data_IF_842658585247
#
_entry.id   IF_842658585247
#
_cell.length_a   1.000
_cell.length_b   1.000
_cell.length_c   1.000
_cell.angle_alpha   90.00
_cell.angle_beta   90.00
_cell.angle_gamma   90.00
#
_symmetry.space_group_name_H-M   'P 1'
#
loop_
_entity.id
_entity.type
_entity.pdbx_description
1 polymer ?
#
# COMPACT_ATOMS: atom_id res chain seq x y z
N UNK A 1 11.82 11.78 -22.86
CA UNK A 1 10.49 11.99 -22.67
C UNK A 1 10.85 10.65 -21.37
N UNK A 2 10.23 10.83 -20.45
CA UNK A 2 10.11 9.63 -19.27
C UNK A 2 9.02 8.68 -19.36
N UNK A 3 9.39 7.18 -19.09
CA UNK A 3 8.93 6.12 -19.58
C UNK A 3 7.13 6.17 -18.49
N UNK A 4 6.35 5.97 -18.85
CA UNK A 4 4.99 5.53 -18.09
C UNK A 4 5.08 4.45 -17.57
N UNK A 5 4.90 4.45 -16.19
CA UNK A 5 4.28 3.30 -15.38
C UNK A 5 3.62 2.19 -15.84
N UNK A 6 3.82 0.96 -15.92
CA UNK A 6 2.55 -0.11 -16.42
C UNK A 6 1.44 0.06 -14.99
N UNK A 7 0.03 -0.21 -15.65
CA UNK A 7 -0.17 -0.90 -14.35
C UNK A 7 -0.18 -2.38 -14.08
N UNK A 8 0.15 -2.14 -12.41
CA UNK A 8 0.24 -3.43 -11.68
C UNK A 8 2.17 -3.65 -11.74
N UNK A 9 2.37 -2.47 -12.61
CA UNK A 9 3.82 -2.87 -12.57
C UNK A 9 4.55 -2.35 -11.25
N UNK A 10 5.89 -3.32 -10.92
CA UNK A 10 6.32 -3.02 -9.61
C UNK A 10 7.44 -1.73 -10.01
N UNK A 11 7.30 -0.81 -8.42
CA UNK A 11 9.03 0.35 -8.47
C UNK A 11 9.53 -0.16 -9.20
N UNK A 12 10.43 -1.32 -8.42
CA UNK A 12 11.74 -1.49 -9.11
C UNK A 12 11.46 -2.63 -10.65
N UNK A 13 10.23 -2.70 -11.17
CA UNK A 13 10.37 -3.33 -13.00
C UNK A 13 10.26 -1.92 -13.61
N UNK A 14 9.94 -0.91 -12.98
CA UNK A 14 10.03 -0.03 -13.60
C UNK A 14 11.02 0.68 -13.32
N UNK A 15 12.06 0.56 -12.37
CA UNK A 15 13.25 1.61 -12.28
C UNK A 15 14.21 0.59 -13.33
N UNK A 16 14.11 -0.91 -13.31
CA UNK A 16 14.61 -2.13 -14.37
C UNK A 16 14.60 -1.70 -15.95
N UNK A 17 13.41 -1.60 -15.97
CA UNK A 17 12.98 -1.18 -17.44
C UNK A 17 13.84 -0.12 -18.04
N UNK A 18 13.41 1.28 -17.11
CA UNK A 18 13.84 2.50 -17.57
C UNK A 18 15.21 2.33 -17.65
N UNK A 19 16.14 1.91 -16.77
CA UNK A 19 17.77 1.79 -17.09
C UNK A 19 18.01 1.00 -18.20
N UNK A 20 17.31 -0.06 -18.49
CA UNK A 20 17.62 -1.26 -19.79
C UNK A 20 17.24 -0.46 -20.82
N UNK A 21 15.93 0.65 -21.24
CA UNK A 21 15.95 0.85 -22.60
C UNK A 21 16.26 2.38 -22.61
N UNK A 22 16.69 3.21 -21.63
CA UNK A 22 17.20 4.71 -21.80
C UNK A 22 18.93 4.47 -21.14
N UNK A 23 19.68 3.30 -20.96
CA UNK A 23 20.95 3.09 -21.08
C UNK A 23 21.71 4.36 -20.20
N UNK A 24 23.16 4.66 -20.99
CA UNK A 24 24.02 6.10 -19.76
C UNK A 24 23.36 6.69 -20.19
N UNK A 25 22.26 7.78 -20.76
CA UNK A 25 22.08 8.92 -20.77
C UNK A 25 21.87 10.13 -19.36
N UNK A 26 22.38 11.14 -19.48
CA UNK A 26 22.69 12.39 -18.75
C UNK A 26 21.28 12.40 -18.03
N UNK A 27 19.83 12.26 -18.74
CA UNK A 27 18.44 12.91 -18.18
C UNK A 27 18.12 11.77 -16.97
N UNK A 28 19.09 10.77 -16.58
CA UNK A 28 18.11 9.34 -15.94
C UNK A 28 19.34 9.16 -14.67
N UNK A 29 19.97 10.23 -14.44
CA UNK A 29 21.12 9.84 -13.11
C UNK A 29 20.06 9.79 -12.15
N UNK A 30 18.49 10.29 -11.55
CA UNK A 30 17.73 9.87 -10.75
C UNK A 30 17.72 8.25 -10.82
N UNK A 31 17.44 7.50 -11.85
CA UNK A 31 16.96 5.90 -11.73
C UNK A 31 18.82 5.17 -11.33
N UNK A 32 19.79 5.67 -11.82
CA UNK A 32 21.26 5.39 -11.49
C UNK A 32 21.52 5.38 -9.83
N UNK A 33 20.58 6.45 -9.32
CA UNK A 33 21.08 6.81 -7.50
C UNK A 33 19.89 5.51 -6.84
N UNK A 34 18.69 5.13 -7.27
CA UNK A 34 18.11 3.82 -6.78
C UNK A 34 19.41 2.68 -6.34
N UNK A 35 18.05 2.20 -4.87
CA UNK A 35 18.84 1.55 -4.10
C UNK A 35 18.71 0.34 -5.04
N UNK A 36 20.10 -0.41 -5.60
CA UNK A 36 19.28 -1.44 -5.78
C UNK A 36 19.16 -3.03 -5.21
N UNK A 37 18.85 -2.58 -4.23
CA UNK A 37 18.60 -4.29 -2.97
C UNK A 37 17.50 -3.45 -1.77
N UNK A 38 16.94 -2.33 -1.85
CA UNK A 38 15.60 -2.10 -1.51
C UNK A 38 15.00 -0.73 -2.15
N UNK A 39 13.59 -0.35 -1.79
CA UNK A 39 12.81 0.91 -1.98
C UNK A 39 12.39 1.50 -0.56
N UNK A 40 12.96 2.78 -0.76
CA UNK A 40 12.80 3.52 0.49
C UNK A 40 11.73 4.65 0.09
N UNK A 41 10.79 5.26 1.24
CA UNK A 41 10.15 6.50 1.33
C UNK A 41 10.86 7.39 0.38
N UNK A 42 11.67 7.67 0.48
CA UNK A 42 12.65 8.55 -0.30
C UNK A 42 12.79 8.39 -2.04
N UNK A 43 12.40 7.31 -1.97
CA UNK A 43 12.60 6.65 -3.78
C UNK A 43 11.36 6.68 -4.42
N UNK A 44 10.16 6.07 -3.38
CA UNK A 44 8.89 6.49 -4.12
C UNK A 44 8.82 7.64 -3.71
N UNK A 45 8.82 8.45 -3.79
CA UNK A 45 9.02 10.38 -3.68
C UNK A 45 10.01 11.09 -5.16
N UNK A 46 10.89 10.36 -5.04
CA UNK A 46 11.59 10.35 -6.36
C UNK A 46 10.64 10.06 -7.38
N UNK A 47 10.17 8.59 -7.63
CA UNK A 47 9.68 8.07 -8.42
C UNK A 47 8.50 8.75 -9.10
N UNK A 48 7.43 8.93 -7.71
CA UNK A 48 6.91 10.41 -8.42
C UNK A 48 6.84 11.79 -8.62
N UNK A 49 7.53 12.18 -7.95
CA UNK A 49 8.09 13.09 -8.55
C UNK A 49 8.56 13.28 -10.33
N UNK A 50 9.66 12.16 -10.53
CA UNK A 50 9.74 12.07 -12.10
C UNK A 50 8.09 11.68 -13.23
N UNK A 51 7.29 11.26 -12.38
CA UNK A 51 5.78 11.09 -12.98
C UNK A 51 5.01 12.61 -12.93
N UNK A 52 5.93 13.88 -12.41
CA UNK A 52 5.07 14.79 -12.20
C UNK A 52 3.69 14.55 -11.41
N UNK A 53 3.98 13.51 -10.14
CA UNK A 53 3.03 13.53 -9.03
C UNK A 53 3.84 13.76 -7.78
N UNK A 54 3.34 15.02 -6.78
CA UNK A 54 4.38 15.56 -6.46
C UNK A 54 3.52 15.73 -4.66
N UNK A 55 4.08 15.72 -3.93
CA UNK A 55 3.87 15.86 -2.64
C UNK A 55 2.86 14.17 -2.09
N UNK A 56 2.39 14.60 -0.57
CA UNK A 56 1.80 13.31 -0.70
C UNK A 56 1.03 12.51 -1.09
N UNK A 57 -0.27 13.40 -1.94
CA UNK A 57 -0.70 12.80 -3.26
C UNK A 57 0.47 11.69 -3.91
N UNK A 58 1.40 12.19 -4.64
CA UNK A 58 1.92 11.31 -5.51
C UNK A 58 2.37 10.67 -4.84
N UNK A 59 2.78 10.36 -3.92
CA UNK A 59 3.62 9.38 -2.42
C UNK A 59 2.85 8.52 -2.40
N UNK A 60 1.20 8.45 -1.98
CA UNK A 60 0.33 7.86 -1.43
C UNK A 60 -0.19 6.83 -3.07
N UNK A 61 -0.41 7.36 -4.40
CA UNK A 61 -0.80 7.01 -5.30
C UNK A 61 0.52 5.75 -6.07
N UNK A 62 1.93 6.35 -5.58
CA UNK A 62 2.98 4.91 -6.35
C UNK A 62 2.32 3.99 -4.77
N UNK A 63 2.22 4.25 -3.67
CA UNK A 63 2.46 3.11 -2.85
C UNK A 63 1.18 1.97 -3.15
N UNK A 64 0.20 2.92 -3.67
CA UNK A 64 -1.18 2.20 -3.83
C UNK A 64 -1.53 1.19 -5.33
N UNK A 65 -0.52 2.15 -6.52
CA UNK A 65 -0.81 1.61 -7.55
C UNK A 65 0.51 0.36 -7.73
N UNK A 66 1.96 0.61 -7.27
CA UNK A 66 2.85 0.02 -7.50
C UNK A 66 3.77 -0.50 -6.46
N UNK A 67 3.24 -0.67 -5.76
CA UNK A 67 3.93 -1.51 -4.94
C UNK A 67 2.68 -2.53 -3.88
N UNK A 68 2.79 -3.21 -2.74
CA UNK A 68 1.84 -4.23 -1.92
C UNK A 68 1.43 -3.83 -0.76
N UNK A 69 1.15 -2.35 -0.45
CA UNK A 69 0.87 -1.35 0.03
C UNK A 69 -0.89 -1.60 0.42
N UNK A 70 -1.26 -2.23 -0.34
CA UNK A 70 -2.71 -1.77 -0.22
C UNK A 70 -3.10 -3.40 0.50
N UNK A 71 -2.35 -4.38 0.36
CA UNK A 71 -2.43 -5.41 1.21
C UNK A 71 -2.58 -5.10 2.97
N UNK A 72 -1.76 -3.81 3.09
CA UNK A 72 -1.68 -3.38 4.72
C UNK A 72 -2.73 -2.47 4.92
N UNK A 73 -3.43 -1.60 3.63
CA UNK A 73 -4.32 -0.37 3.98
C UNK A 73 -4.81 -0.86 3.59
N UNK A 74 -6.45 -1.89 3.45
CA UNK A 74 -6.95 -1.82 3.10
C UNK A 74 -8.73 -2.07 3.80
N UNK A 75 -7.73 -2.24 5.23
CA UNK A 75 -8.86 -2.51 6.66
C UNK A 75 -7.98 -1.17 7.18
N UNK A 76 -8.64 -0.29 7.20
CA UNK A 76 -9.03 1.33 7.41
C UNK A 76 -9.41 1.75 8.85
N UNK A 77 -8.87 2.25 9.72
CA UNK A 77 -9.22 3.19 10.99
C UNK A 77 -10.29 3.95 10.20
N UNK A 78 -11.23 4.24 10.35
CA UNK A 78 -12.32 5.53 9.96
C UNK A 78 -11.96 7.02 10.66
N UNK A 79 -11.83 6.94 11.72
CA UNK A 79 -10.91 7.82 12.35
C UNK A 79 -9.23 8.35 11.84
N UNK A 80 -8.46 7.49 10.74
CA UNK A 80 -7.45 7.45 10.08
C UNK A 80 -7.65 8.21 8.81
N UNK A 81 -7.49 9.63 8.92
CA UNK A 81 -7.93 9.95 7.46
C UNK A 81 -6.69 10.56 6.87
N UNK A 82 -5.63 9.66 6.74
CA UNK A 82 -4.28 9.67 5.81
C UNK A 82 -4.48 8.35 5.16
N UNK A 83 -3.95 8.25 4.03
CA UNK A 83 -3.20 6.69 3.37
C UNK A 83 -2.22 6.23 4.30
N UNK A 84 -0.90 6.84 3.91
CA UNK A 84 0.19 6.05 4.59
C UNK A 84 0.69 6.59 5.82
N UNK A 85 -0.21 6.90 6.76
CA UNK A 85 0.22 7.40 8.17
C UNK A 85 1.43 8.65 8.34
N UNK A 86 2.19 8.85 9.17
CA UNK A 86 3.11 9.23 9.17
C UNK A 86 4.60 9.08 8.21
N UNK A 87 4.18 7.90 7.45
CA UNK A 87 5.77 7.16 6.30
C UNK A 87 5.90 8.58 5.45
N UNK A 88 4.92 9.64 5.03
CA UNK A 88 5.65 10.42 4.22
C UNK A 88 6.18 11.48 4.95
N UNK A 89 6.19 11.72 5.73
CA UNK A 89 6.99 12.69 6.80
C UNK A 89 8.11 12.11 7.49
N UNK A 90 7.79 10.36 8.09
CA UNK A 90 8.44 9.92 8.96
C UNK A 90 9.86 9.36 8.85
N UNK A 91 10.13 8.23 9.52
CA UNK A 91 11.54 7.61 8.65
C UNK A 91 11.30 6.55 8.29
N UNK A 92 12.25 6.15 6.64
CA UNK A 92 12.33 5.66 5.57
C UNK A 92 11.73 4.35 6.17
N UNK A 93 10.88 3.83 5.38
CA UNK A 93 10.52 2.71 5.25
C UNK A 93 10.50 2.04 3.91
N UNK A 94 10.65 0.49 4.30
CA UNK A 94 11.02 -0.19 3.20
C UNK A 94 9.65 -0.97 2.64
N UNK A 95 9.46 -0.39 1.54
CA UNK A 95 8.54 -1.16 0.50
C UNK A 95 8.82 -2.06 -0.23
N UNK A 96 9.49 -2.18 -0.73
CA UNK A 96 10.31 -3.66 -1.36
C UNK A 96 11.66 -3.35 -1.29
N UNK A 97 11.98 -5.26 -1.07
CA UNK A 97 13.90 -5.63 -0.93
C UNK A 97 13.71 -6.69 -1.69
N UNK A 98 14.93 -6.93 -2.32
CA UNK A 98 15.40 -7.73 -2.89
C UNK A 98 15.97 -8.94 -2.32
N UNK A 99 15.35 -9.19 -0.79
CA UNK A 99 15.27 -10.05 -0.33
C UNK A 99 13.99 -11.31 -0.86
N UNK A 100 13.02 -10.35 -1.46
CA UNK A 100 12.06 -10.84 -1.60
C UNK A 100 12.31 -11.57 -3.13
N UNK A 101 11.85 -13.08 -3.37
CA UNK A 101 11.71 -13.25 -4.64
C UNK A 101 10.59 -12.80 -5.52
N UNK A 102 11.13 -12.20 -6.69
CA UNK A 102 9.71 -11.92 -7.40
C UNK A 102 9.78 -13.06 -8.27
N UNK A 103 8.83 -12.77 -9.21
CA UNK A 103 7.80 -14.38 -9.94
C UNK A 103 7.57 -13.46 -11.11
N UNK A 104 7.16 -14.47 -11.95
CA UNK A 104 6.51 -14.20 -13.08
C UNK A 104 5.24 -15.50 -13.69
N UNK A 105 4.08 -14.97 -14.32
CA UNK A 105 3.55 -16.04 -14.72
C UNK A 105 4.00 -16.03 -16.35
N UNK A 106 4.29 -17.15 -17.28
CA UNK A 106 5.24 -17.26 -18.53
C UNK A 106 3.83 -16.73 -19.36
N UNK A 107 2.18 -16.99 -18.83
CA UNK A 107 1.20 -16.46 -20.10
C UNK A 107 0.60 -15.28 -19.78
N UNK A 108 1.15 -14.65 -18.38
CA UNK A 108 1.06 -12.71 -18.98
C UNK A 108 2.09 -11.99 -19.33
N UNK A 109 3.35 -12.79 -19.30
CA UNK A 109 4.34 -12.41 -19.69
C UNK A 109 4.46 -12.74 -21.68
N UNK A 110 3.90 -13.39 -22.16
CA UNK A 110 3.36 -13.88 -23.37
C UNK A 110 2.24 -12.67 -24.06
N UNK A 111 0.91 -12.63 -23.06
CA UNK A 111 -0.01 -11.59 -23.64
C UNK A 111 0.36 -10.32 -23.53
N UNK A 112 1.63 -9.86 -22.49
CA UNK A 112 2.21 -8.33 -22.18
C UNK A 112 3.22 -8.33 -23.68
N UNK A 113 3.78 -9.18 -23.96
CA UNK A 113 4.40 -9.28 -25.13
C UNK A 113 3.57 -8.72 -26.83
N UNK A 114 2.62 -9.64 -26.62
CA UNK A 114 1.68 -9.75 -27.61
C UNK A 114 1.28 -8.14 -27.78
N UNK A 115 0.49 -7.63 -26.50
CA UNK A 115 -0.48 -6.77 -26.33
C UNK A 115 0.45 -5.37 -26.43
N UNK A 116 1.71 -5.44 -25.58
CA UNK A 116 2.16 -3.99 -25.44
C UNK A 116 3.63 -4.23 -25.72
N UNK A 117 4.56 -5.27 -26.16
CA UNK A 117 5.38 -5.58 -27.62
C UNK A 117 6.29 -5.46 -25.73
N UNK A 118 6.55 -5.68 -24.76
CA UNK A 118 7.12 -5.80 -23.71
C UNK A 118 6.30 -6.59 -22.35
N UNK A 119 7.04 -7.41 -21.50
CA UNK A 119 6.94 -7.51 -20.12
C UNK A 119 7.27 -6.33 -19.39
N UNK A 120 6.67 -7.15 -17.95
CA UNK A 120 7.07 -6.55 -17.06
C UNK A 120 6.90 -7.15 -15.65
N UNK A 121 7.68 -7.26 -14.32
CA UNK A 121 7.37 -7.34 -13.32
C UNK A 121 6.16 -7.19 -12.18
N UNK A 122 4.82 -8.09 -12.51
CA UNK A 122 3.61 -7.72 -11.55
C UNK A 122 3.79 -7.55 -10.37
N UNK A 123 3.15 -6.84 -9.50
CA UNK A 123 3.05 -6.70 -8.16
C UNK A 123 2.35 -7.85 -7.57
N UNK A 124 1.40 -8.56 -7.71
CA UNK A 124 0.68 -9.73 -7.63
C UNK A 124 1.57 -10.55 -7.32
N UNK A 125 2.43 -10.80 -8.67
CA UNK A 125 3.25 -12.25 -8.89
C UNK A 125 4.47 -11.77 -7.75
N UNK A 126 4.92 -10.61 -7.26
CA UNK A 126 5.78 -10.85 -6.64
C UNK A 126 5.74 -10.55 -4.81
N UNK A 127 4.51 -11.17 -4.81
CA UNK A 127 3.74 -10.93 -2.86
C UNK A 127 4.13 -12.73 -3.15
N UNK A 128 3.93 -12.88 -1.37
CA UNK A 128 4.43 -14.40 -0.91
C UNK A 128 2.86 -15.40 -1.92
N UNK A 129 2.75 -15.48 -3.01
CA UNK A 129 1.63 -15.77 -3.72
C UNK A 129 2.60 -16.94 -4.33
N UNK A 130 2.17 -18.28 -5.24
CA UNK A 130 2.78 -19.71 -5.45
C UNK A 130 1.71 -19.96 -7.19
N UNK A 131 1.13 -18.83 -7.03
CA UNK A 131 0.16 -19.36 -8.73
C UNK A 131 -0.58 -17.87 -8.99
N UNK A 132 -0.84 -17.77 -10.65
CA UNK A 132 -1.58 -16.76 -11.13
C UNK A 132 -2.90 -16.71 -10.84
N UNK A 133 -3.34 -15.82 -10.40
CA UNK A 133 -4.65 -15.31 -10.06
C UNK A 133 -5.81 -15.38 -11.28
N UNK A 134 -5.11 -15.28 -12.58
CA UNK A 134 -5.84 -14.54 -13.47
C UNK A 134 -5.39 -16.13 -14.58
N UNK A 135 -4.56 -16.77 -14.43
CA UNK A 135 -4.12 -18.00 -15.63
C UNK A 135 -4.29 -19.54 -14.70
N UNK A 136 -4.48 -19.49 -13.24
CA UNK A 136 -4.00 -20.58 -12.72
C UNK A 136 -2.82 -21.43 -12.77
N UNK A 137 -1.76 -21.10 -13.13
CA UNK A 137 -0.45 -21.27 -13.59
C UNK A 137 0.56 -21.15 -12.34
N UNK A 138 1.41 -21.87 -11.70
CA UNK A 138 2.57 -21.78 -11.20
C UNK A 138 3.24 -20.60 -11.42
N UNK A 139 3.59 -19.91 -10.76
CA UNK A 139 4.47 -18.78 -10.74
C UNK A 139 6.27 -18.77 -10.78
N UNK A 140 6.76 -18.40 -11.77
CA UNK A 140 8.12 -18.81 -11.63
C UNK A 140 9.18 -17.89 -11.16
N UNK A 141 9.54 -18.67 -10.40
CA UNK A 141 10.34 -17.94 -8.89
C UNK A 141 12.14 -17.72 -9.68
N UNK A 142 12.08 -18.97 -10.04
CA UNK A 142 13.91 -19.09 -10.87
C UNK A 142 13.48 -19.08 -12.04
N UNK A 143 15.18 -18.50 -12.74
CA UNK A 143 15.09 -18.48 -14.09
C UNK A 143 15.10 -20.10 -14.87
N UNK A 144 14.48 -20.21 -15.72
CA UNK A 144 13.97 -22.04 -16.12
C UNK A 144 15.15 -22.43 -16.88
N UNK A 145 16.21 -21.15 -17.24
CA UNK A 145 17.51 -22.02 -17.99
C UNK A 145 18.70 -21.81 -16.97
N UNK A 146 19.35 -21.20 -16.13
CA UNK A 146 20.03 -21.26 -15.23
C UNK A 146 19.89 -21.42 -13.64
N UNK A 147 18.78 -21.68 -13.75
CA UNK A 147 18.12 -21.95 -12.33
C UNK A 147 18.49 -20.49 -10.96
N UNK A 148 19.25 -19.77 -11.45
CA UNK A 148 19.06 -18.76 -10.75
C UNK A 148 18.14 -17.65 -10.22
N UNK A 149 17.81 -17.17 -8.63
CA UNK A 149 16.65 -17.01 -8.28
C UNK A 149 16.52 -15.53 -8.90
N UNK A 150 15.28 -14.74 -9.19
CA UNK A 150 15.03 -13.30 -9.24
C UNK A 150 14.87 -12.74 -8.15
N UNK A 151 16.37 -12.60 -7.29
CA UNK A 151 16.74 -11.33 -6.10
C UNK A 151 18.33 -11.43 -6.05
N UNK A 152 18.24 -10.80 -4.75
CA UNK A 152 19.51 -10.20 -4.64
C UNK A 152 20.76 -11.42 -4.54
N UNK A 153 21.91 -11.75 -5.29
CA UNK A 153 22.81 -12.96 -5.20
C UNK A 153 22.28 -13.43 -6.40
N UNK A 154 21.57 -13.16 -7.41
CA UNK A 154 21.07 -14.39 -8.79
C UNK A 154 20.64 -13.51 -9.83
N UNK A 155 19.42 -13.27 -10.43
CA UNK A 155 19.22 -12.18 -11.37
C UNK A 155 19.11 -11.41 -11.18
N UNK A 156 19.42 -9.73 -11.61
CA UNK A 156 18.52 -8.61 -11.72
C UNK A 156 16.95 -8.46 -12.56
N UNK A 157 16.57 -7.79 -12.42
CA UNK A 157 14.90 -7.63 -12.94
C UNK A 157 15.21 -7.08 -14.32
N UNK A 158 16.04 -7.34 -15.25
CA UNK A 158 16.35 -6.92 -16.18
C UNK A 158 16.56 -8.05 -17.00
N UNK A 159 16.91 -8.98 -16.78
CA UNK A 159 16.69 -10.36 -17.18
C UNK A 159 15.18 -10.60 -18.37
N UNK A 160 14.29 -10.20 -17.42
CA UNK A 160 12.59 -9.79 -18.43
C UNK A 160 13.04 -9.57 -19.73
N UNK A 161 13.83 -8.73 -19.81
CA UNK A 161 14.69 -8.15 -21.63
C UNK A 161 15.35 -8.67 -22.15
N UNK A 162 17.02 -8.84 -21.13
CA UNK A 162 17.65 -8.79 -21.14
C UNK A 162 17.75 -10.71 -22.14
N UNK A 163 17.24 -11.23 -22.27
CA UNK A 163 17.44 -12.74 -22.25
C UNK A 163 18.16 -13.63 -21.00
N UNK A 164 17.91 -14.75 -21.07
CA UNK A 164 19.15 -15.45 -20.38
C UNK A 164 19.09 -17.05 -21.28
N UNK A 165 20.64 -16.80 -21.60
CA UNK A 165 21.11 -18.11 -22.08
C UNK A 165 20.72 -18.20 -23.97
N UNK A 166 19.95 -16.73 -23.85
CA UNK A 166 19.59 -16.40 -25.68
C UNK A 166 17.95 -16.69 -25.34
N UNK A 167 17.53 -17.34 -24.34
CA UNK A 167 16.03 -17.42 -24.45
C UNK A 167 15.34 -16.60 -23.12
N UNK A 168 14.24 -16.12 -23.95
CA UNK A 168 13.13 -14.70 -23.68
C UNK A 168 12.40 -15.96 -22.64
N UNK A 169 11.67 -14.82 -21.61
CA UNK A 169 10.60 -15.96 -20.80
C UNK A 169 9.27 -16.08 -21.17
N UNK A 170 9.24 -15.14 -22.19
CA UNK A 170 7.56 -15.48 -23.10
C UNK A 170 7.63 -17.14 -23.35
N UNK A 171 8.77 -17.83 -23.89
CA UNK A 171 8.74 -18.94 -24.33
C UNK A 171 9.36 -20.04 -23.22
N UNK A 172 8.40 -19.51 -22.10
CA UNK A 172 8.97 -20.49 -20.74
C UNK A 172 7.77 -21.56 -20.75
N UNK A 173 8.25 -22.85 -20.08
CA UNK A 173 7.01 -24.04 -20.44
C UNK A 173 6.30 -23.10 -18.71
N UNK A 174 4.89 -23.52 -19.02
CA UNK A 174 3.66 -23.39 -18.11
C UNK A 174 3.66 -24.59 -17.40
N UNK A 175 3.46 -24.63 -16.01
CA UNK A 175 2.78 -25.91 -15.22
C UNK A 175 1.53 -25.45 -14.86
N UNK A 176 0.30 -25.94 -14.71
CA UNK A 176 -0.55 -25.93 -14.44
C UNK A 176 -0.86 -26.35 -13.18
N UNK A 177 -1.76 -25.48 -11.72
CA UNK A 177 -1.82 -25.47 -10.79
C UNK A 177 -3.07 -26.47 -10.62
N UNK A 178 -2.73 -27.44 -9.27
CA UNK A 178 -3.72 -27.93 -8.53
C UNK A 178 -4.27 -27.43 -7.95
N UNK A 179 -3.91 -26.86 -7.08
CA UNK A 179 -4.15 -26.40 -5.45
C UNK A 179 -4.92 -24.93 -5.54
N UNK A 180 -6.22 -25.38 -5.41
CA UNK A 180 -7.74 -24.60 -5.33
C UNK A 180 -7.38 -23.45 -4.09
N UNK A 181 -6.77 -23.93 -2.91
CA UNK A 181 -6.75 -22.63 -2.23
C UNK A 181 -5.48 -21.39 -2.42
N UNK A 182 -4.56 -22.40 -2.78
CA UNK A 182 -3.37 -21.21 -3.49
C UNK A 182 -3.77 -20.56 -4.57
N UNK A 183 -5.01 -20.50 -5.66
CA UNK A 183 -5.67 -20.26 -6.20
C UNK A 183 -6.34 -19.35 -5.84
N UNK A 184 -7.28 -19.35 -5.05
CA UNK A 184 -7.96 -18.52 -4.19
C UNK A 184 -7.19 -17.48 -3.52
N UNK A 185 -6.22 -17.94 -3.21
CA UNK A 185 -5.57 -17.00 -1.95
C UNK A 185 -4.83 -15.57 -3.32
N UNK A 186 -4.52 -16.11 -4.10
CA UNK A 186 -3.83 -15.53 -5.22
C UNK A 186 -5.03 -14.69 -6.35
N UNK A 187 -6.19 -14.93 -6.21
CA UNK A 187 -7.61 -14.27 -6.27
C UNK A 187 -8.03 -12.98 -5.30
N UNK A 188 -7.52 -13.11 -4.19
CA UNK A 188 -7.78 -12.28 -2.70
C UNK A 188 -6.82 -11.22 -3.00
N UNK A 189 -5.80 -11.55 -3.12
CA UNK A 189 -4.34 -10.51 -3.17
C UNK A 189 -4.95 -10.20 -4.64
N UNK A 190 -4.94 -10.64 -5.35
CA UNK A 190 -5.76 -9.45 -6.56
C UNK A 190 -6.68 -7.99 -6.53
N UNK A 191 -7.62 -8.87 -5.95
CA UNK A 191 -8.67 -8.00 -5.53
C UNK A 191 -8.99 -6.79 -4.85
N UNK A 192 -7.47 -7.39 -3.42
CA UNK A 192 -7.08 -6.79 -2.67
C UNK A 192 -6.08 -5.13 -3.09
N UNK A 193 -4.64 -5.95 -3.78
CA UNK A 193 -4.22 -5.07 -4.78
C UNK A 193 -4.94 -4.33 -5.80
N UNK A 194 -6.27 -4.34 -6.51
CA UNK A 194 -6.50 -3.60 -7.08
C UNK A 194 -7.88 -2.52 -6.74
N UNK A 195 -8.24 -2.87 -5.21
CA UNK A 195 -9.28 -2.51 -4.55
C UNK A 195 -9.28 -0.73 -4.52
N UNK A 196 -10.15 0.24 -4.95
CA UNK A 196 -10.44 1.66 -4.72
C UNK A 196 -11.03 2.08 -3.73
N UNK A 197 -10.78 0.89 -2.78
CA UNK A 197 -11.67 1.40 -1.71
C UNK A 197 -11.25 1.12 -0.03
N UNK A 198 -11.64 1.37 0.89
CA UNK A 198 -11.36 1.04 2.42
C UNK A 198 -12.29 0.38 2.74
N UNK A 199 -12.65 -0.57 3.39
CA UNK A 199 -13.10 -1.46 4.59
C UNK A 199 -12.85 -0.81 6.04
N UNK A 200 -13.69 -0.40 6.91
CA UNK A 200 -13.50 0.07 8.04
C UNK A 200 -12.60 -1.45 8.95
N UNK A 201 -12.26 -0.92 9.69
CA UNK A 201 -11.06 -2.44 10.24
C UNK A 201 -12.41 -3.17 11.42
N UNK A 202 -13.05 -1.97 12.05
CA UNK A 202 -13.81 -2.34 12.88
C UNK A 202 -15.24 -2.57 12.79
N UNK A 203 -15.69 -2.76 11.48
CA UNK A 203 -17.10 -3.60 10.51
C UNK A 203 -16.14 -4.47 10.39
N UNK A 204 -15.20 -4.80 9.94
CA UNK A 204 -14.13 -6.20 9.42
C UNK A 204 -13.92 -7.15 10.54
N UNK A 205 -13.48 -5.98 11.54
CA UNK A 205 -13.16 -7.28 12.61
C UNK A 205 -14.73 -7.60 13.48
N UNK A 206 -16.18 -7.20 13.64
CA UNK A 206 -16.94 -7.73 13.70
C UNK A 206 -17.84 -8.42 12.78
N UNK A 207 -17.66 -8.29 11.91
CA UNK A 207 -18.32 -9.41 10.97
C UNK A 207 -17.36 -10.85 10.92
N UNK A 208 -15.96 -10.74 10.69
CA UNK A 208 -15.28 -11.94 11.26
C UNK A 208 -15.11 -12.29 12.67
N UNK A 209 -15.32 -11.41 13.60
CA UNK A 209 -15.27 -12.19 14.88
C UNK A 209 -16.94 -13.11 14.90
N UNK A 210 -17.74 -12.32 14.56
CA UNK A 210 -19.19 -13.28 14.39
C UNK A 210 -19.12 -15.01 13.61
N UNK A 211 -18.65 -14.43 12.36
CA UNK A 211 -18.42 -16.20 11.38
C UNK A 211 -17.05 -16.68 12.10
N UNK A 212 -15.95 -16.57 12.35
CA UNK A 212 -14.87 -16.88 13.15
C UNK A 212 -15.38 -18.30 14.80
N UNK A 213 -16.27 -17.28 15.15
CA UNK A 213 -16.58 -17.95 16.29
C UNK A 213 -17.68 -19.21 16.21
N UNK A 214 -18.38 -19.19 14.99
CA UNK A 214 -19.32 -19.58 14.30
C UNK A 214 -18.82 -20.94 13.93
N UNK A 215 -17.47 -21.29 14.13
CA UNK A 215 -16.43 -22.43 13.13
C UNK A 215 -15.41 -22.81 14.20
N UNK A 216 -15.41 -23.66 15.12
CA UNK A 216 -14.67 -24.12 16.29
C UNK A 216 -13.06 -24.21 15.60
N UNK A 217 -13.03 -25.09 14.62
CA UNK A 217 -11.90 -25.09 13.67
C UNK A 217 -11.13 -24.08 13.20
N UNK A 218 -11.65 -23.15 13.01
CA UNK A 218 -10.81 -21.64 12.11
C UNK A 218 -10.68 -21.19 13.44
N UNK A 219 -11.67 -21.01 14.60
CA UNK A 219 -11.72 -20.46 16.03
C UNK A 219 -10.23 -20.54 16.41
N UNK A 220 -9.65 -22.05 16.94
CA UNK A 220 -8.87 -22.52 17.30
C UNK A 220 -7.41 -22.81 16.65
N UNK A 221 -7.22 -22.00 15.22
CA UNK A 221 -6.21 -22.32 13.94
C UNK A 221 -5.08 -21.60 15.02
N UNK A 222 -4.28 -21.84 14.92
CA UNK A 222 -2.84 -21.27 15.95
C UNK A 222 -2.53 -20.18 14.40
N UNK A 223 -2.49 -18.84 14.84
CA UNK A 223 -2.37 -17.66 13.62
C UNK A 223 -0.74 -17.60 13.82
N UNK A 224 0.18 -17.62 15.03
CA UNK A 224 1.22 -16.67 14.86
C UNK A 224 2.17 -17.89 15.90
N UNK A 225 2.62 -18.23 15.61
CA UNK A 225 3.47 -19.94 16.57
C UNK A 225 4.74 -19.06 17.59
N UNK A 226 4.57 -18.00 17.20
CA UNK A 226 5.17 -17.24 17.79
C UNK A 226 4.96 -16.10 19.75
N UNK A 227 3.17 -16.41 19.22
CA UNK A 227 2.56 -16.16 20.79
C UNK A 227 1.30 -17.30 21.04
N UNK A 228 1.49 -18.06 20.14
CA UNK A 228 0.30 -19.43 20.23
C UNK A 228 -1.19 -18.90 20.52
N UNK A 229 -1.27 -18.17 20.06
CA UNK A 229 -2.69 -17.20 20.31
C UNK A 229 -3.70 -17.74 19.51
N UNK A 230 -4.83 -18.73 19.60
CA UNK A 230 -6.09 -18.40 18.60
C UNK A 230 -6.68 -17.75 17.90
N UNK A 231 -6.69 -17.61 16.26
CA UNK A 231 -7.32 -16.62 15.41
C UNK A 231 -8.52 -15.90 16.11
N UNK A 232 -9.31 -16.80 16.35
CA UNK A 232 -10.12 -15.76 17.32
C UNK A 232 -10.57 -15.04 18.16
N UNK A 233 -9.21 -15.67 19.24
CA UNK A 233 -9.07 -14.58 20.40
C UNK A 233 -8.13 -13.43 19.72
N UNK A 234 -7.39 -13.67 18.65
CA UNK A 234 -6.47 -12.40 17.54
C UNK A 234 -7.70 -11.49 17.37
N UNK A 235 -8.43 -11.86 16.64
CA UNK A 235 -9.45 -10.91 16.11
C UNK A 235 -9.98 -10.13 17.09
N UNK A 236 -10.80 -10.73 18.37
CA UNK A 236 -11.69 -10.56 19.37
C UNK A 236 -10.99 -9.37 19.99
N UNK A 237 -10.19 -10.18 20.28
CA UNK A 237 -8.80 -8.55 20.71
C UNK A 237 -8.55 -7.06 20.28
N UNK A 238 -8.40 -7.23 18.83
CA UNK A 238 -8.04 -6.60 18.11
C UNK A 238 -9.28 -5.70 18.13
N UNK A 239 -10.48 -5.83 17.44
CA UNK A 239 -11.78 -5.58 18.05
C UNK A 239 -12.35 -4.65 19.06
N UNK A 240 -11.27 -4.86 20.12
CA UNK A 240 -11.90 -4.50 21.39
C UNK A 240 -10.74 -3.10 21.63
N UNK A 241 -9.80 -3.37 21.02
CA UNK A 241 -8.52 -2.18 21.19
C UNK A 241 -8.86 -1.62 20.14
N UNK A 242 -9.85 -1.62 18.94
CA UNK A 242 -9.85 -0.59 17.92
C UNK A 242 -11.76 0.21 18.59
N UNK A 243 -12.43 -0.67 19.26
CA UNK A 243 -13.22 -0.24 19.84
C UNK A 243 -12.91 0.76 20.67
N UNK A 244 -12.23 0.53 21.95
CA UNK A 244 -11.64 1.43 23.09
C UNK A 244 -11.12 2.63 22.14
N UNK A 245 -9.75 2.45 21.28
CA UNK A 245 -9.44 3.47 20.33
C UNK A 245 -10.62 5.04 20.08
N UNK A 246 -11.31 4.07 19.49
CA UNK A 246 -12.63 4.80 18.95
C UNK A 246 -13.44 5.60 19.96
N UNK A 247 -13.33 4.70 21.32
CA UNK A 247 -14.41 5.37 21.95
C UNK A 247 -13.45 7.21 22.78
N UNK A 248 -12.10 6.82 22.67
CA UNK A 248 -11.35 7.70 23.09
C UNK A 248 -11.06 8.69 22.25
N UNK A 249 -11.35 8.66 20.96
CA UNK A 249 -10.66 9.49 20.11
C UNK A 249 -9.09 9.60 19.71
N UNK A 250 -8.59 7.91 19.30
CA UNK A 250 -7.16 7.71 18.89
C UNK A 250 -7.43 6.79 18.35
N UNK A 251 -5.78 6.83 17.59
CA UNK A 251 -5.68 5.71 16.38
C UNK A 251 -5.08 4.30 17.50
N UNK A 252 -5.97 3.22 17.42
CA UNK A 252 -5.13 2.12 17.47
C UNK A 252 -3.56 1.77 17.02
N UNK A 253 -2.69 1.16 18.01
CA UNK A 253 -1.37 0.72 17.75
C UNK A 253 -1.49 0.20 16.19
N UNK A 254 -0.44 0.17 15.31
CA UNK A 254 -0.67 -0.10 14.19
C UNK A 254 -0.66 -1.80 14.20
N UNK A 255 -0.82 -2.85 13.75
CA UNK A 255 -1.18 -4.19 13.85
C UNK A 255 -0.63 -4.92 12.42
N UNK A 256 -0.47 -5.94 11.98
CA UNK A 256 -0.32 -6.50 10.97
C UNK A 256 -1.80 -6.87 10.68
N UNK A 257 -2.00 -6.61 9.58
CA UNK A 257 -3.47 -6.94 8.55
C UNK A 257 -3.16 -8.82 8.48
N UNK A 258 -1.90 -9.50 8.35
CA UNK A 258 -2.00 -10.65 8.08
C UNK A 258 -3.08 -11.53 8.41
N UNK A 259 -3.72 -11.41 9.78
CA UNK A 259 -4.62 -12.23 10.54
C UNK A 259 -5.67 -12.50 10.12
N UNK A 260 -6.13 -10.88 9.29
CA UNK A 260 -7.02 -10.39 8.86
C UNK A 260 -7.92 -10.95 7.57
N UNK A 261 -6.76 -11.16 7.03
CA UNK A 261 -6.60 -11.78 5.39
C UNK A 261 -6.68 -13.29 5.37
N UNK A 262 -6.21 -13.70 6.18
CA UNK A 262 -6.38 -15.44 6.43
C UNK A 262 -7.73 -15.78 7.32
N UNK A 263 -8.18 -14.76 8.33
CA UNK A 263 -9.51 -15.03 8.91
C UNK A 263 -10.64 -15.04 7.15
N UNK A 264 -10.04 -14.32 6.59
CA UNK A 264 -11.19 -14.01 5.09
C UNK A 264 -10.99 -15.39 4.79
N UNK A 265 -9.92 -15.46 4.58
CA UNK A 265 -9.48 -16.79 3.30
C UNK A 265 -10.41 -18.43 3.92
N UNK A 266 -10.23 -17.97 5.29
CA UNK A 266 -10.65 -19.23 5.76
C UNK A 266 -12.30 -19.78 5.96
N UNK A 267 -12.91 -17.87 5.98
CA UNK A 267 -14.35 -18.03 5.95
C UNK A 267 -15.21 -17.96 4.72
N UNK A 268 -14.66 -17.25 3.62
CA UNK A 268 -15.41 -16.67 2.55
C UNK A 268 -14.73 -17.18 1.56
N UNK A 269 -15.23 -17.78 -0.17
CA UNK A 269 -14.87 -18.25 -0.81
C UNK A 269 -14.34 -17.19 -1.84
N UNK A 270 -15.30 -16.03 -1.93
CA UNK A 270 -14.84 -14.84 -2.81
C UNK A 270 -14.70 -13.71 -2.32
N UNK A 271 -13.59 -12.51 -2.12
CA UNK A 271 -13.53 -11.69 -1.40
C UNK A 271 -14.85 -10.64 -1.78
N UNK A 272 -15.25 -10.56 -3.15
CA UNK A 272 -16.77 -9.97 -2.78
C UNK A 272 -17.62 -10.44 -2.28
N UNK A 273 -17.97 -11.71 -1.93
CA UNK A 273 -19.20 -12.05 -0.80
C UNK A 273 -18.45 -11.42 0.54
N UNK A 274 -17.51 -11.37 1.26
CA UNK A 274 -16.69 -10.98 2.26
C UNK A 274 -16.77 -9.09 2.58
N UNK A 275 -16.93 -8.30 1.20
CA UNK A 275 -17.20 -6.67 1.00
C UNK A 275 -18.65 -6.65 1.04
N UNK A 276 -19.70 -7.81 0.84
CA UNK A 276 -21.12 -7.66 0.99
C UNK A 276 -21.69 -7.57 2.42
N UNK A 277 -21.31 -8.67 3.16
CA UNK A 277 -21.19 -8.93 4.69
C UNK A 277 -20.72 -7.62 5.34
N UNK A 278 -19.14 -7.26 5.13
CA UNK A 278 -19.00 -5.73 5.79
C UNK A 278 -19.85 -4.66 5.27
N UNK A 279 -20.66 -4.04 4.13
CA UNK A 279 -21.00 -3.28 3.92
C UNK A 279 -22.26 -3.44 4.06
N UNK A 280 -22.77 -4.84 4.92
CA UNK A 280 -24.24 -4.92 5.33
C UNK A 280 -24.07 -4.57 6.83
N UNK A 281 -23.15 -4.79 7.15
CA UNK A 281 -22.99 -4.04 8.86
C UNK A 281 -23.00 -2.50 9.34
N UNK A 282 -23.58 -2.00 7.65
CA UNK A 282 -24.03 -0.21 7.88
C UNK A 282 -22.77 1.03 7.77
N UNK A 283 -21.69 -0.01 7.32
CA UNK A 283 -20.02 0.93 7.35
C UNK A 283 -20.33 1.44 5.59
N UNK A 284 -20.07 2.67 5.24
CA UNK A 284 -19.90 3.49 3.99
C UNK A 284 -18.50 2.75 3.63
N UNK A 285 -18.12 2.26 2.38
CA UNK A 285 -16.93 2.09 1.89
C UNK A 285 -16.12 3.66 1.16
N UNK A 286 -14.93 3.71 2.28
CA UNK A 286 -14.38 5.01 2.04
C UNK A 286 -13.43 4.77 0.38
N UNK A 287 -13.23 5.61 -0.34
CA UNK A 287 -12.84 5.86 -1.56
C UNK A 287 -11.40 6.14 -1.24
N UNK A 288 -10.39 4.83 -1.76
CA UNK A 288 -8.81 5.02 -1.54
C UNK A 288 -8.21 6.46 -1.64
N UNK A 289 -8.77 6.86 -2.78
CA UNK A 289 -7.86 8.43 -3.18
C UNK A 289 -8.36 9.49 -2.65
N UNK A 290 -9.44 9.27 -1.76
CA UNK A 290 -9.76 10.19 -0.63
C UNK A 290 -8.75 10.72 0.56
N UNK A 291 -7.71 9.98 0.90
CA UNK A 291 -6.70 10.04 1.50
C UNK A 291 -5.38 10.13 1.44
N UNK A 292 -5.34 10.34 -0.26
CA UNK A 292 -4.29 10.01 -1.22
C UNK A 292 -3.48 11.84 -0.43
N UNK A 293 -4.02 13.07 -0.48
CA UNK A 293 -3.23 14.47 -0.24
C UNK A 293 -3.38 14.28 1.54
N UNK A 294 -3.48 13.66 2.06
CA UNK A 294 -3.40 13.36 3.82
C UNK A 294 -2.44 12.92 4.69
N UNK A 295 -1.74 13.34 5.35
CA UNK A 295 -0.38 12.58 6.08
C UNK A 295 -0.48 12.75 7.48
N UNK A 296 -0.37 12.00 8.40
CA UNK A 296 -0.08 12.24 10.03
C UNK A 296 1.29 13.60 9.86
N UNK A 297 0.59 14.03 10.67
CA UNK A 297 2.21 15.33 11.22
C UNK A 297 2.70 14.95 12.75
N UNK A 298 2.07 14.22 13.65
CA UNK A 298 2.59 13.50 14.93
C UNK A 298 1.44 13.22 15.63
N UNK A 299 2.17 12.65 16.26
CA UNK A 299 1.12 11.75 17.61
C UNK A 299 1.33 12.26 19.34
N UNK A 300 0.84 13.18 19.13
CA UNK A 300 0.99 13.91 21.07
C UNK A 300 0.13 13.35 21.51
N UNK A 301 -1.01 13.92 21.93
CA UNK A 301 -2.33 13.58 22.62
C UNK A 301 -3.22 13.46 22.06
N UNK A 302 -3.81 13.63 20.86
CA UNK A 302 -4.21 13.17 20.07
C UNK A 302 -3.57 13.33 18.26
N UNK A 303 -4.33 12.62 16.96
CA UNK A 303 -3.10 12.39 15.99
C UNK A 303 -3.89 13.48 15.43
N UNK A 304 -2.70 14.20 14.60
CA UNK A 304 -2.58 15.59 14.07
C UNK A 304 -2.07 15.38 12.30
N UNK A 305 -3.20 15.70 11.38
CA UNK A 305 -2.62 15.70 10.38
C UNK A 305 -2.98 17.20 9.06
N UNK A 306 -2.07 16.71 8.27
CA UNK A 306 -2.14 17.83 7.36
C UNK A 306 -2.39 17.15 6.25
N UNK A 307 -3.31 18.25 5.46
CA UNK A 307 -4.07 17.96 4.14
C UNK A 307 -3.32 18.46 3.17
N UNK A 308 -2.66 17.91 1.90
CA UNK A 308 -2.13 19.44 0.83
C UNK A 308 -3.36 19.32 -0.21
N UNK A 309 -3.46 20.45 -0.40
CA UNK A 309 -4.77 21.15 -1.34
C UNK A 309 -3.45 21.81 -2.26
N UNK A 310 -3.44 20.83 -3.56
CA UNK A 310 -2.11 21.45 -4.90
C UNK A 310 -2.77 22.68 -5.65
N UNK A 311 -4.33 22.99 -5.57
CA UNK A 311 -4.46 23.78 -6.04
C UNK A 311 -3.86 25.32 -5.86
N UNK A 312 -4.50 24.72 -4.57
CA UNK A 312 -4.18 26.56 -3.51
C UNK A 312 -2.26 26.46 -2.97
N UNK A 313 -2.12 25.35 -3.49
CA UNK A 313 -0.45 25.01 -2.63
C UNK A 313 -0.62 25.30 -1.16
N UNK A 314 -0.88 25.10 -0.70
CA UNK A 314 -1.85 24.87 0.42
C UNK A 314 -1.62 23.48 1.48
N UNK A 315 -1.15 23.60 2.60
CA UNK A 315 -1.36 22.44 3.41
C UNK A 315 -2.08 23.09 4.62
N UNK A 316 -3.15 22.33 4.95
CA UNK A 316 -4.58 22.31 6.47
C UNK A 316 -4.15 21.38 7.66
N UNK A 317 -3.22 22.43 8.56
CA UNK A 317 -3.47 21.39 9.83
C UNK A 317 -4.51 21.05 10.26
N UNK A 318 -5.02 19.77 10.52
CA UNK A 318 -6.18 19.56 11.13
C UNK A 318 -5.77 18.18 12.55
N UNK A 319 -7.20 18.63 13.38
CA UNK A 319 -6.76 17.44 14.61
C UNK A 319 -8.46 17.32 14.72
N UNK A 320 -9.11 16.22 13.47
CA UNK A 320 -10.38 16.02 13.56
C UNK A 320 -11.28 15.02 14.36
N UNK A 321 -10.70 14.85 15.60
CA UNK A 321 -10.49 13.30 16.57
C UNK A 321 -9.84 13.87 17.30
N UNK A 322 -9.97 15.09 18.18
CA UNK A 322 -9.29 15.29 19.58
C UNK A 322 -9.39 14.07 20.41
N UNK A 323 -8.77 14.14 21.11
CA UNK A 323 -8.95 12.79 22.57
C UNK A 323 -9.46 13.22 23.81
N UNK A 324 -10.34 12.19 24.47
CA UNK A 324 -11.45 12.86 25.08
C UNK A 324 -10.92 13.04 26.59
N UNK A 325 -9.88 12.11 26.91
CA UNK A 325 -9.45 12.48 28.02
C UNK A 325 -8.08 13.39 28.56
N UNK A 326 -8.17 14.43 27.20
CA UNK A 326 -7.23 15.46 27.98
C UNK A 326 -7.45 17.28 27.27
N UNK A 327 -7.71 17.76 28.58
CA UNK A 327 -8.55 18.86 28.66
C UNK A 327 -7.25 19.90 28.42
N UNK A 328 -6.00 19.45 28.57
CA UNK A 328 -4.91 20.33 28.58
C UNK A 328 -4.08 20.69 26.63
N UNK A 329 -4.32 22.01 26.60
CA UNK A 329 -3.21 22.98 26.00
C UNK A 329 -3.11 23.10 24.63
N UNK A 330 -4.18 23.40 23.93
CA UNK A 330 -3.56 23.60 22.35
C UNK A 330 -4.79 24.29 21.20
N UNK A 331 -4.70 25.48 20.59
CA UNK A 331 -5.24 25.94 19.92
C UNK A 331 -5.76 25.07 18.46
N UNK A 332 -6.58 24.41 18.78
CA UNK A 332 -6.96 23.34 17.68
C UNK A 332 -7.58 24.22 16.21
N UNK A 333 -7.24 25.29 15.85
CA UNK A 333 -7.75 25.66 14.84
C UNK A 333 -6.89 25.28 13.77
N UNK A 334 -7.74 25.43 12.61
CA UNK A 334 -6.35 24.92 10.96
C UNK A 334 -5.12 25.94 10.96
N UNK A 335 -4.35 25.28 10.74
CA UNK A 335 -3.18 26.16 10.16
C UNK A 335 -3.33 26.11 8.94
N UNK A 336 -2.45 27.25 8.06
CA UNK A 336 -2.15 27.21 6.81
C UNK A 336 -0.89 27.02 6.65
N UNK A 337 -0.64 26.17 5.82
CA UNK A 337 1.20 26.07 5.94
C UNK A 337 0.83 26.15 4.19
N UNK A 338 2.32 26.58 3.46
CA UNK A 338 2.64 26.20 1.95
C UNK A 338 2.76 24.98 1.88
N UNK A 339 1.63 23.99 1.30
CA UNK A 339 2.16 22.72 0.95
C UNK A 339 2.91 22.85 -0.74
N UNK A 340 3.58 21.20 -0.69
CA UNK A 340 4.40 21.14 -1.94
C UNK A 340 5.57 21.98 -1.86
N UNK A 341 6.69 21.45 -1.95
CA UNK A 341 7.86 21.88 -2.79
C UNK A 341 7.77 23.05 -3.78
N UNK A 342 7.57 24.30 -3.26
CA UNK A 342 7.42 24.83 -4.48
C UNK A 342 9.12 24.48 -5.26
N UNK A 343 8.87 24.50 -6.88
CA UNK A 343 9.77 24.00 -7.19
C UNK A 343 11.43 24.80 -6.88
N UNK A 344 12.17 23.58 -6.68
CA UNK A 344 13.51 24.70 -6.80
C UNK A 344 14.19 24.67 -8.39
N UNK A 345 14.33 26.06 -8.48
CA UNK A 345 14.23 27.56 -7.83
C UNK A 345 12.82 28.15 -7.44
N UNK A 346 12.37 28.30 -6.25
CA UNK A 346 11.60 29.22 -6.16
C UNK A 346 11.25 29.99 -6.82
N UNK A 347 10.21 30.15 -7.38
CA UNK A 347 9.18 30.99 -7.87
C UNK A 347 9.55 31.88 -7.47
N UNK A 348 9.61 33.55 -8.00
CA UNK A 348 10.12 34.67 -7.26
C UNK A 348 8.69 35.34 -7.38
N UNK A 349 8.19 35.11 -5.89
CA UNK A 349 6.76 36.17 -5.26
C UNK A 349 6.37 36.14 -4.01
N UNK A 350 5.50 36.52 -3.93
CA UNK A 350 5.13 36.29 -1.89
C UNK A 350 4.42 34.72 -2.10
N UNK A 351 5.16 34.87 -0.56
CA UNK A 351 4.78 33.20 -0.40
C UNK A 351 3.82 33.15 0.57
N UNK A 352 3.10 31.95 0.87
CA UNK A 352 1.96 32.21 2.06
C UNK A 352 2.64 31.94 3.40
N UNK A 353 2.31 33.38 4.06
CA UNK A 353 2.58 32.83 5.42
C UNK A 353 1.66 31.81 6.24
N UNK A 354 2.15 31.18 7.60
CA UNK A 354 1.32 30.48 8.29
C UNK A 354 0.35 30.79 8.87
N UNK A 355 -0.89 31.09 8.43
CA UNK A 355 -2.02 31.72 9.36
C UNK A 355 -3.08 31.03 9.62
N UNK A 356 -3.18 31.32 10.69
CA UNK A 356 -4.25 30.74 11.87
C UNK A 356 -5.41 30.96 11.77
N UNK A 357 -6.53 29.95 10.90
CA UNK A 357 -8.18 30.12 10.82
C UNK A 357 -8.23 31.42 11.74
N UNK A 358 -9.16 31.79 11.43
CA UNK A 358 -9.94 33.13 12.15
C UNK A 358 -11.20 32.88 13.03
N UNK A 359 -12.00 31.26 12.88
CA UNK A 359 -12.80 31.40 13.10
C UNK A 359 -12.71 29.71 13.61
N UNK A 360 -12.89 28.88 14.26
CA UNK A 360 -12.75 27.89 14.75
C UNK A 360 -14.12 27.37 14.13
N UNK A 361 -13.46 26.04 13.29
CA UNK A 361 -14.61 25.27 12.67
C UNK A 361 -15.79 24.38 13.80
N UNK A 362 -16.72 23.93 13.80
CA UNK A 362 -17.33 23.46 14.74
C UNK A 362 -17.57 21.96 15.39
N UNK A 363 -17.27 22.37 16.78
CA UNK A 363 -16.36 21.27 17.54
C UNK A 363 -15.13 21.62 17.98
N UNK A 364 -14.62 22.98 17.30
CA UNK A 364 -13.16 23.20 18.54
C UNK A 364 -12.82 24.20 18.83
N UNK A 365 -12.98 23.72 20.55
CA UNK A 365 -12.94 25.05 21.45
C UNK A 365 -11.69 26.34 21.40
N UNK A 366 -11.94 27.01 21.66
CA UNK A 366 -12.04 28.24 21.88
C UNK A 366 -11.19 28.28 23.11
N UNK A 367 -9.52 28.61 23.39
CA UNK A 367 -9.13 29.39 24.80
C UNK A 367 -9.68 30.77 24.98
N UNK A 368 -10.26 31.37 26.04
CA UNK A 368 -10.55 32.45 26.35
C UNK A 368 -9.29 33.18 26.80
#
# INVERSE_FOLDING_TARGET
MILAIQPEETVRSFVARTLFIKGKHSSEEVFRKFPKNCILSTDILSIAGTQGWIGCYGFNKILHKHTDYPLKEIFKNIQDISYSRDEYIGRPNLYSSDSTQAGFCPVCVAEDVERLGFSFWRRAHCCELKVCAEHNVELVKRCPYCDKPFRHGGHDLNVMWATCEGQQFKDSSVMLNADQFELKKAQFFAEILSATYHLSEEAVLAVLNEKVHQNDKLKLKIWNSRYNQPLGYTIKRRLEIVQEARSRNRLPHGETTDFIIQAILGVYERFADFVIDVKSYGDEVRPVETLWSTYIAGHQESTHFVEENYDQGLGVWCCPFPARDFLRMWDWRPVYYPCCSFERPKRKGPQPRPELVKKAPPGVYRRK
#
